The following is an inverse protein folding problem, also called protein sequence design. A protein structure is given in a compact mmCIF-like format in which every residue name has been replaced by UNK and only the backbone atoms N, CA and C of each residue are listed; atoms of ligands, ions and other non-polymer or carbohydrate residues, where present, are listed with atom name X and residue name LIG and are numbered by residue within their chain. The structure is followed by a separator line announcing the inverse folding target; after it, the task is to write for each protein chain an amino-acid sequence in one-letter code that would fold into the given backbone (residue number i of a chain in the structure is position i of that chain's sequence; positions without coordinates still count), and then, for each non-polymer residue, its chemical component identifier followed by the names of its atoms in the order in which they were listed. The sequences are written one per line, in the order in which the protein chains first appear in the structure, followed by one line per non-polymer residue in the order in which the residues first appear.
data_IF_794065542042
#
_entry.id   IF_794065542042
#
_cell.length_a   1.000
_cell.length_b   1.000
_cell.length_c   1.000
_cell.angle_alpha   90.00
_cell.angle_beta   90.00
_cell.angle_gamma   90.00
#
_symmetry.space_group_name_H-M   'P 1'
#
loop_
_entity.id
_entity.type
_entity.pdbx_description
1 polymer ?
#
# COMPACT_ATOMS: atom_id res chain seq x y z
N UNK A 1 -24.08 -13.60 3.88
CA UNK A 1 -22.69 -14.03 3.31
C UNK A 1 -21.61 -14.41 4.00
N UNK A 2 -20.77 -14.79 4.51
CA UNK A 2 -19.92 -15.35 5.48
C UNK A 2 -18.53 -14.91 4.95
N UNK A 3 -18.20 -14.00 5.61
CA UNK A 3 -17.23 -13.26 5.61
C UNK A 3 -15.80 -14.00 5.29
N UNK A 4 -15.59 -15.10 6.49
CA UNK A 4 -14.58 -15.84 6.04
C UNK A 4 -14.90 -16.85 4.79
N UNK A 5 -15.60 -16.65 4.00
CA UNK A 5 -15.46 -17.66 2.86
C UNK A 5 -15.39 -16.47 1.63
N UNK A 6 -15.39 -15.42 1.71
CA UNK A 6 -15.01 -13.70 0.92
C UNK A 6 -13.42 -13.76 1.07
N UNK A 7 -13.00 -14.02 2.35
CA UNK A 7 -12.03 -14.10 2.55
C UNK A 7 -10.99 -14.91 2.28
N UNK A 8 -10.84 -16.34 2.48
CA UNK A 8 -10.71 -17.69 1.52
C UNK A 8 -10.76 -16.82 -0.54
N UNK A 9 -11.71 -16.70 -0.55
CA UNK A 9 -11.60 -16.29 -2.15
C UNK A 9 -10.76 -15.10 -2.31
N UNK A 10 -10.62 -14.03 -1.73
CA UNK A 10 -9.58 -13.07 -1.94
C UNK A 10 -7.92 -12.99 -1.60
N UNK A 11 -7.75 -14.48 -0.70
CA UNK A 11 -6.82 -14.80 -0.16
C UNK A 11 -5.87 -15.91 -1.39
N UNK A 12 -6.87 -16.49 -2.14
CA UNK A 12 -6.60 -17.34 -2.93
C UNK A 12 -6.26 -17.01 -4.09
N UNK A 13 -7.44 -15.77 -5.18
CA UNK A 13 -7.42 -15.29 -6.48
C UNK A 13 -6.39 -14.26 -6.69
N UNK A 14 -6.59 -13.13 -4.94
CA UNK A 14 -5.43 -11.86 -4.69
C UNK A 14 -7.42 -10.73 -4.98
N UNK A 15 -7.07 -9.86 -4.45
CA UNK A 15 -7.86 -8.69 -4.18
C UNK A 15 -8.82 -8.26 -5.22
N UNK A 16 -7.99 -8.17 -6.51
CA UNK A 16 -8.28 -7.59 -8.18
C UNK A 16 -8.95 -8.70 -8.34
N UNK A 17 -8.97 -10.05 -8.40
CA UNK A 17 -9.84 -11.13 -9.17
C UNK A 17 -10.82 -11.58 -8.39
N UNK A 18 -11.29 -10.75 -7.71
CA UNK A 18 -12.68 -10.91 -6.82
C UNK A 18 -13.64 -9.77 -7.21
N UNK A 19 -14.73 -10.30 -7.49
CA UNK A 19 -16.00 -9.19 -7.86
C UNK A 19 -16.62 -9.05 -6.85
N UNK A 20 -16.65 -8.25 -5.95
CA UNK A 20 -17.70 -7.52 -5.04
C UNK A 20 -18.56 -6.55 -4.94
N UNK A 21 -19.11 -6.28 -6.54
CA UNK A 21 -19.57 -5.50 -7.07
C UNK A 21 -20.98 -5.37 -6.48
N UNK A 22 -21.49 -6.71 -6.13
CA UNK A 22 -22.96 -6.69 -5.46
C UNK A 22 -23.44 -6.42 -4.37
N UNK A 23 -22.23 -6.26 -4.01
CA UNK A 23 -21.98 -5.14 -2.11
C UNK A 23 -22.39 -4.23 -1.82
N UNK A 24 -22.81 -3.50 -0.58
CA UNK A 24 -23.00 -1.86 -0.86
C UNK A 24 -21.36 -1.55 -0.34
N UNK A 25 -20.96 -0.12 -0.89
CA UNK A 25 -20.16 0.12 -0.62
C UNK A 25 -19.39 -0.05 0.52
N UNK A 26 -20.46 0.31 1.74
CA UNK A 26 -19.73 -0.24 3.14
C UNK A 26 -19.43 -1.42 3.38
N UNK A 27 -19.81 -2.37 2.92
CA UNK A 27 -19.69 -3.70 3.22
C UNK A 27 -18.76 -4.08 2.41
N UNK A 28 -17.95 -3.65 1.12
CA UNK A 28 -17.06 -3.80 0.73
C UNK A 28 -15.46 -3.27 1.72
N UNK A 29 -16.05 -2.16 1.91
CA UNK A 29 -15.16 -1.13 2.54
C UNK A 29 -14.54 -1.82 3.71
N UNK A 30 -15.55 -2.45 4.72
CA UNK A 30 -15.43 -3.33 5.92
C UNK A 30 -14.33 -4.53 5.07
N UNK A 31 -14.63 -5.30 4.06
CA UNK A 31 -14.41 -6.52 4.06
C UNK A 31 -12.60 -6.46 3.36
N UNK A 32 -12.05 -4.96 2.81
CA UNK A 32 -11.39 -4.71 2.53
C UNK A 32 -10.58 -3.97 3.19
N UNK A 33 -10.91 -3.40 4.42
CA UNK A 33 -9.98 -3.34 6.18
C UNK A 33 -9.43 -4.34 6.45
N UNK A 34 -10.41 -5.38 6.63
CA UNK A 34 -10.31 -6.73 7.30
C UNK A 34 -9.55 -7.65 6.81
N UNK A 35 -9.50 -7.49 5.56
CA UNK A 35 -7.95 -8.18 4.33
C UNK A 35 -7.27 -7.75 4.73
N UNK A 36 -6.98 -6.07 4.76
CA UNK A 36 -5.49 -4.93 5.09
C UNK A 36 -4.97 -6.22 6.29
N UNK A 37 -5.85 -5.95 7.43
CA UNK A 37 -5.56 -6.23 9.14
C UNK A 37 -4.47 -7.36 9.11
N UNK A 38 -4.78 -8.58 8.27
CA UNK A 38 -4.37 -9.75 8.18
C UNK A 38 -2.86 -9.64 7.75
N UNK A 39 -2.28 -8.54 7.26
CA UNK A 39 -1.28 -7.94 6.92
C UNK A 39 -0.55 -6.58 7.26
N UNK A 40 -1.15 -6.53 8.29
CA UNK A 40 -0.58 -5.02 8.96
C UNK A 40 0.53 -4.96 9.78
N UNK A 41 0.84 -6.68 10.26
CA UNK A 41 2.04 -6.59 11.33
C UNK A 41 3.08 -7.30 10.50
N UNK A 42 3.03 -7.20 9.07
CA UNK A 42 4.10 -8.15 8.12
C UNK A 42 4.86 -6.61 7.73
N UNK A 43 6.18 -6.92 7.56
CA UNK A 43 7.09 -6.30 7.00
C UNK A 43 7.41 -6.01 5.42
N UNK A 44 7.80 -5.08 4.81
CA UNK A 44 8.34 -5.35 3.50
C UNK A 44 7.74 -4.95 2.17
N UNK A 45 7.92 -5.21 1.50
CA UNK A 45 7.36 -4.95 -0.52
C UNK A 45 6.06 -5.55 -0.38
N UNK A 46 5.89 -6.82 -0.19
CA UNK A 46 4.65 -7.50 -0.67
C UNK A 46 3.66 -7.37 0.76
N UNK A 47 3.87 -7.20 1.50
CA UNK A 47 2.91 -7.16 2.33
C UNK A 47 2.27 -5.64 1.89
N UNK A 48 3.08 -4.51 2.11
CA UNK A 48 2.79 -3.39 1.86
C UNK A 48 2.12 -2.73 0.63
N UNK A 49 2.37 -3.79 0.14
CA UNK A 49 1.81 -3.77 -1.64
C UNK A 49 0.10 -4.17 -1.39
N UNK A 50 -0.03 -5.60 -1.00
CA UNK A 50 -1.20 -5.92 -0.71
C UNK A 50 -2.16 -4.88 0.58
N UNK A 51 -1.70 -4.40 1.53
CA UNK A 51 -2.54 -3.38 2.73
C UNK A 51 -2.97 -2.59 1.83
N UNK A 52 -1.79 -1.86 0.74
CA UNK A 52 -1.91 -0.10 0.54
C UNK A 52 -3.31 -0.54 -0.52
N UNK A 53 -2.81 -1.72 -1.70
CA UNK A 53 -4.43 -1.82 -2.71
C UNK A 53 -5.35 -2.05 -1.61
N UNK A 54 -5.82 -2.54 -0.05
CA UNK A 54 -7.09 -2.98 0.03
C UNK A 54 -7.29 -2.09 0.65
N UNK A 55 -6.39 -0.76 1.59
CA UNK A 55 -6.82 0.79 1.80
C UNK A 55 -7.33 1.63 1.16
N UNK A 56 -6.23 0.97 -0.58
CA UNK A 56 -7.55 1.88 -1.78
C UNK A 56 -8.76 1.47 -1.89
N UNK A 57 -8.80 0.43 -2.01
CA UNK A 57 -10.19 -0.20 -2.25
C UNK A 57 -11.24 0.24 -1.64
N UNK A 58 -10.90 0.36 -0.10
CA UNK A 58 -11.18 0.95 1.01
C UNK A 58 -11.89 2.34 1.25
N UNK A 59 -11.07 3.15 0.57
CA UNK A 59 -10.69 4.36 0.37
C UNK A 59 -9.99 5.11 1.25
N UNK A 60 -9.20 4.36 2.04
CA UNK A 60 -8.72 5.00 3.53
C UNK A 60 -7.65 5.49 3.16
N UNK A 61 -7.77 6.54 2.66
CA UNK A 61 -6.24 7.52 2.97
C UNK A 61 -5.43 7.28 3.92
N UNK A 62 -6.10 7.56 5.27
CA UNK A 62 -5.65 7.77 6.38
C UNK A 62 -4.20 6.60 6.74
N UNK A 63 -5.38 5.29 6.77
CA UNK A 63 -4.60 3.97 6.62
C UNK A 63 -3.62 3.86 5.82
N UNK A 64 -3.59 4.38 4.80
CA UNK A 64 -2.59 4.51 3.21
C UNK A 64 -1.50 4.89 4.00
N UNK A 65 -1.67 6.11 4.11
CA UNK A 65 -0.73 7.43 5.25
C UNK A 65 0.09 6.14 6.30
N UNK A 66 -0.76 6.05 7.14
CA UNK A 66 -0.11 5.21 8.19
C UNK A 66 0.88 3.98 7.84
N UNK A 67 0.47 3.49 7.07
CA UNK A 67 1.25 2.03 6.36
C UNK A 67 2.39 2.48 5.97
N UNK A 68 2.46 3.35 5.08
CA UNK A 68 3.66 4.08 4.32
C UNK A 68 4.74 4.66 5.31
N UNK A 69 4.31 5.38 6.39
CA UNK A 69 5.01 5.67 7.27
C UNK A 69 5.60 4.76 8.04
N UNK A 70 4.95 3.51 8.27
CA UNK A 70 5.38 2.78 9.57
C UNK A 70 6.83 1.75 8.51
N UNK A 71 6.40 1.50 6.93
CA UNK A 71 7.30 0.78 6.73
C UNK A 71 8.79 1.71 6.43
N UNK A 72 8.41 2.92 5.99
CA UNK A 72 9.52 3.70 5.94
C UNK A 72 10.09 3.79 7.18
N UNK A 73 9.77 3.87 8.38
CA UNK A 73 10.64 4.24 9.60
C UNK A 73 11.23 2.93 10.07
N UNK A 74 10.56 1.64 9.89
CA UNK A 74 11.10 0.12 9.72
C UNK A 74 12.01 0.06 8.76
N UNK A 75 11.61 0.34 7.56
CA UNK A 75 12.91 0.24 6.39
C UNK A 75 14.33 1.21 6.45
N UNK A 76 14.00 2.08 7.12
CA UNK A 76 15.25 3.21 7.46
C UNK A 76 15.91 2.41 8.44
N UNK A 77 15.85 2.20 9.73
CA UNK A 77 16.45 1.31 10.58
C UNK A 77 17.39 0.12 9.92
N UNK A 78 16.84 -0.50 9.06
CA UNK A 78 17.37 -1.86 8.44
C UNK A 78 18.43 -1.15 7.20
N UNK A 79 18.33 -0.13 6.74
CA UNK A 79 19.27 0.65 5.75
C UNK A 79 18.71 0.31 4.64
N UNK A 80 17.36 0.43 4.36
CA UNK A 80 16.71 -0.46 3.16
C UNK A 80 16.21 1.73 2.72
N UNK A 81 17.27 2.02 2.27
CA UNK A 81 16.68 3.50 1.95
C UNK A 81 16.44 3.53 0.39
N UNK A 82 16.58 2.38 -0.71
CA UNK A 82 16.26 2.83 -1.94
C UNK A 82 14.52 2.36 -1.67
N UNK A 83 14.43 1.46 -0.86
CA UNK A 83 12.65 1.12 -0.52
C UNK A 83 12.31 2.58 0.14
N UNK A 84 12.63 2.78 1.29
CA UNK A 84 12.22 4.50 2.03
C UNK A 84 12.31 5.81 0.66
N UNK A 85 12.72 5.66 -0.54
CA UNK A 85 12.86 6.55 -0.93
C UNK A 85 11.39 6.44 -1.78
N UNK A 86 10.99 5.25 -2.19
CA UNK A 86 9.86 4.62 -3.09
C UNK A 86 8.42 5.16 -2.48
N UNK A 87 8.65 4.99 -1.25
CA UNK A 87 7.66 4.86 -0.04
C UNK A 87 7.37 6.68 0.34
N UNK A 88 8.07 7.52 0.60
CA UNK A 88 8.45 8.72 0.62
C UNK A 88 7.78 9.26 -0.64
N UNK A 89 8.17 8.99 -1.87
CA UNK A 89 7.35 9.16 -3.15
C UNK A 89 6.01 9.19 -3.26
N UNK A 90 5.77 8.00 -2.49
CA UNK A 90 3.85 7.16 -2.60
C UNK A 90 3.28 8.22 -1.35
N UNK A 91 3.77 8.59 -0.63
CA UNK A 91 3.45 10.02 0.22
C UNK A 91 3.26 11.21 0.16
N UNK A 92 3.95 11.42 -1.29
CA UNK A 92 4.50 12.79 -2.08
C UNK A 92 5.06 13.88 -0.92
N UNK A 93 6.13 13.22 0.00
CA UNK A 93 7.21 13.72 0.22
C UNK A 93 8.65 13.93 -0.28
N UNK A 94 8.61 14.86 -0.60
CA UNK A 94 9.47 14.77 -1.91
C UNK A 94 10.53 15.35 -1.24
N UNK A 95 11.05 16.34 0.08
CA UNK A 95 11.79 16.73 1.18
C UNK A 95 12.92 15.04 2.29
N UNK A 96 11.41 14.58 2.39
CA UNK A 96 11.98 13.09 2.77
C UNK A 96 12.56 12.03 1.33
N UNK A 97 12.47 12.09 0.45
CA UNK A 97 12.37 11.07 -1.11
C UNK A 97 13.91 11.81 -1.19
N UNK A 98 13.75 13.52 -1.58
CA UNK A 98 15.38 13.72 -1.89
C UNK A 98 16.75 12.98 -0.57
N UNK A 99 16.03 13.12 0.36
CA UNK A 99 17.31 12.84 1.84
C UNK A 99 17.19 11.60 1.13
N UNK A 100 16.59 10.09 1.28
CA UNK A 100 16.60 9.20 0.76
C UNK A 100 17.57 9.12 -0.54
N UNK A 101 17.25 9.41 -1.31
CA UNK A 101 18.09 9.58 -2.55
C UNK A 101 19.72 9.49 -2.65
N UNK A 102 19.65 10.63 -1.62
CA UNK A 102 21.25 10.74 -1.21
C UNK A 102 22.21 9.73 -0.78
N UNK A 103 21.43 8.98 0.02
CA UNK A 103 21.99 6.87 0.71
C UNK A 103 21.74 5.94 -0.16
N UNK A 104 21.08 5.81 -1.59
CA UNK A 104 20.88 4.56 -2.42
C UNK A 104 22.41 3.76 -2.57
N UNK A 105 23.38 4.56 -3.12
CA UNK A 105 24.50 4.26 -3.48
C UNK A 105 25.05 3.06 -2.65
N UNK A 106 24.81 3.47 -1.54
CA UNK A 106 25.71 2.96 0.46
C UNK A 106 24.71 2.05 0.57
N UNK A 107 23.09 2.03 0.57
CA UNK A 107 22.26 0.86 0.89
C UNK A 107 22.33 -0.12 0.68
N UNK A 108 21.46 -1.25 1.97
CA UNK A 108 21.20 -2.90 1.59
C UNK A 108 20.66 -3.16 0.50
N UNK A 109 19.57 -2.03 -0.30
CA UNK A 109 18.40 -2.89 -0.84
C UNK A 109 18.89 -1.84 -2.38
N UNK A 110 20.19 -0.99 -2.71
CA UNK A 110 20.94 -0.50 -3.49
C UNK A 110 20.29 -1.48 -5.68
N UNK A 111 20.63 -2.50 -5.31
CA UNK A 111 19.88 -3.37 -6.49
C UNK A 111 18.72 -4.14 -6.44
N UNK A 112 17.91 -3.75 -5.45
CA UNK A 112 16.68 -3.95 -5.80
C UNK A 112 15.64 -3.01 -6.49
N UNK A 113 14.79 -4.16 -7.27
CA UNK A 113 14.09 -2.99 -8.38
C UNK A 113 12.34 -2.91 -7.43
N UNK A 114 12.16 -1.60 -7.37
CA UNK A 114 10.92 -1.07 -6.87
C UNK A 114 10.41 -0.25 -7.57
N UNK A 115 10.67 -0.34 -9.24
CA UNK A 115 9.76 0.54 -9.63
C UNK A 115 8.59 -0.07 -10.04
N UNK A 116 8.16 -1.14 -10.50
CA UNK A 116 6.59 -1.73 -10.46
C UNK A 116 5.84 -1.68 -9.28
N UNK A 117 6.42 -1.55 -7.67
CA UNK A 117 5.84 -1.66 -6.41
C UNK A 117 5.45 -0.02 -6.35
N UNK A 118 6.18 1.03 -6.94
CA UNK A 118 5.67 2.42 -6.67
C UNK A 118 4.85 2.46 -8.07
N UNK A 119 5.11 2.45 -9.16
CA UNK A 119 4.32 2.64 -10.32
C UNK A 119 3.09 2.02 -10.38
N UNK A 120 2.58 0.75 -9.84
CA UNK A 120 1.38 -0.14 -9.79
C UNK A 120 0.76 1.03 -8.39
N UNK A 121 1.12 1.27 -7.40
CA UNK A 121 0.39 1.66 -6.06
C UNK A 121 0.19 3.31 -6.36
N UNK A 122 1.20 3.82 -6.84
CA UNK A 122 0.80 5.39 -7.25
C UNK A 122 -0.47 5.41 -8.09
N UNK A 123 -0.27 4.57 -9.41
CA UNK A 123 -1.94 4.66 -10.03
C UNK A 123 -3.29 4.65 -9.26
N UNK A 124 -2.92 4.03 -8.27
CA UNK A 124 -4.28 3.49 -7.42
C UNK A 124 -4.31 4.67 -6.56
N UNK A 125 -3.25 4.99 -5.80
CA UNK A 125 -3.49 6.25 -5.37
C UNK A 125 -3.85 7.55 -5.35
N UNK A 126 -3.64 7.58 -6.47
CA UNK A 126 -3.97 9.23 -7.34
C UNK A 126 -5.58 9.01 -7.68
N UNK A 127 -5.71 7.46 -7.79
CA UNK A 127 -7.31 7.55 -8.57
C UNK A 127 -8.30 7.72 -7.48
N UNK A 128 -7.97 7.47 -5.91
CA UNK A 128 -9.02 8.30 -4.87
C UNK A 128 -8.97 9.22 -5.16
N UNK A 129 -7.69 9.64 -4.88
CA UNK A 129 -7.33 11.37 -4.39
C UNK A 129 -7.43 12.16 -5.71
N UNK A 130 -7.46 12.34 -6.34
CA UNK A 130 -8.90 12.53 -7.98
C UNK A 130 -9.92 12.86 -7.89
N UNK A 131 -10.67 11.33 -7.12
CA UNK A 131 -12.16 10.77 -7.19
C UNK A 131 -12.55 12.14 -5.65
N UNK A 132 -12.10 12.69 -5.08
CA UNK A 132 -12.72 13.49 -3.95
C UNK A 132 -12.69 15.40 -4.39
N UNK A 133 -12.15 15.41 -5.73
CA UNK A 133 -12.63 16.88 -6.17
C UNK A 133 -13.43 16.89 -7.14
N UNK A 134 -14.68 15.75 -7.18
CA UNK A 134 -15.89 16.03 -7.71
C UNK A 134 -17.59 15.74 -6.79
N UNK A 135 -17.39 16.85 -6.15
CA UNK A 135 -18.66 17.35 -5.67
C UNK A 135 -18.97 19.03 -6.13
#
# INVERSE_FOLDING_TARGET
MDLNQIFLLLSKKGIDNVNLDMLLFEQRKEIYEKYADLFKEKKGRTPTYIVVKAYVKAKNLEKIKERLINELESSAIEKKFKYCYYCSLLLNNNEMASFFEQFILECADRNTDYNDFYFELKKEIETISNGNNKI
#
